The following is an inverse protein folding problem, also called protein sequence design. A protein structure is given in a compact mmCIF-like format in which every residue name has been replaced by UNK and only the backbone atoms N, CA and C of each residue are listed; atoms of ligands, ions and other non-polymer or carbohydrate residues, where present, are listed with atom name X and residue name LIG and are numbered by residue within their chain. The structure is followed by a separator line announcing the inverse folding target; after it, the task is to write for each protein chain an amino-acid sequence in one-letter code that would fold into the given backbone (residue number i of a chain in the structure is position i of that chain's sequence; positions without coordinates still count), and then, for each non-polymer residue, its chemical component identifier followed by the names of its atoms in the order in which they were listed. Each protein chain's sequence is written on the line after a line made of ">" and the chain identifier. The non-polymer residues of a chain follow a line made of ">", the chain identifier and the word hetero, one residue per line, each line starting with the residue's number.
data_IF_920289499206
#
_entry.id   IF_920289499206
#
_cell.length_a   1.000
_cell.length_b   1.000
_cell.length_c   1.000
_cell.angle_alpha   90.00
_cell.angle_beta   90.00
_cell.angle_gamma   90.00
#
_symmetry.space_group_name_H-M   'P 1'
#
loop_
_entity.id
_entity.type
_entity.pdbx_description
1 polymer ?
#
# COMPACT_ATOMS: atom_id res chain seq x y z
N UNK A 1 16.60 9.26 -29.37
CA UNK A 1 16.97 8.42 -28.53
C UNK A 1 17.23 9.33 -27.05
N UNK A 2 16.06 9.94 -26.53
CA UNK A 2 16.12 10.33 -25.01
C UNK A 2 16.64 9.58 -24.01
N UNK A 3 17.61 9.69 -23.54
CA UNK A 3 18.22 8.83 -22.06
C UNK A 3 16.94 9.11 -20.98
N UNK A 4 16.55 7.60 -20.68
CA UNK A 4 16.41 7.04 -19.07
C UNK A 4 16.31 8.16 -18.08
N UNK A 5 17.18 8.72 -17.65
CA UNK A 5 17.76 9.68 -17.12
C UNK A 5 16.86 11.30 -17.05
N UNK A 6 16.29 11.52 -18.11
CA UNK A 6 15.56 12.66 -17.79
C UNK A 6 13.77 12.75 -17.27
N UNK A 7 13.24 11.49 -17.28
CA UNK A 7 11.71 11.31 -16.93
C UNK A 7 11.89 10.62 -15.57
N UNK A 8 12.98 10.24 -15.00
CA UNK A 8 13.32 9.42 -13.78
C UNK A 8 13.35 11.10 -12.84
N UNK A 9 14.10 11.63 -12.87
CA UNK A 9 14.66 13.16 -12.40
C UNK A 9 13.02 13.98 -11.87
N UNK A 10 12.18 13.97 -13.28
CA UNK A 10 10.79 14.89 -13.16
C UNK A 10 10.22 14.10 -12.02
N UNK A 11 9.72 12.50 -11.67
CA UNK A 11 8.81 11.93 -11.24
C UNK A 11 9.13 11.79 -9.54
N UNK A 12 10.67 11.78 -9.26
CA UNK A 12 10.78 11.47 -8.38
C UNK A 12 10.78 12.89 -7.41
N UNK A 13 10.66 13.66 -7.79
CA UNK A 13 10.81 15.59 -7.73
C UNK A 13 9.35 15.66 -7.65
N UNK A 14 8.21 15.30 -7.98
CA UNK A 14 6.62 15.17 -8.07
C UNK A 14 6.28 14.64 -6.76
N UNK A 15 7.08 13.51 -6.56
CA UNK A 15 6.86 12.78 -4.96
C UNK A 15 7.11 13.47 -3.62
N UNK A 16 8.29 14.33 -3.79
CA UNK A 16 8.90 15.35 -2.91
C UNK A 16 7.87 15.67 -2.75
N UNK A 17 7.36 17.19 -3.26
CA UNK A 17 6.72 18.11 -2.99
C UNK A 17 5.61 17.31 -2.14
N UNK A 18 4.74 16.83 -2.72
CA UNK A 18 3.56 15.92 -2.53
C UNK A 18 2.98 15.64 -0.92
N UNK A 19 4.47 14.98 -0.14
CA UNK A 19 4.31 14.90 0.89
C UNK A 19 4.83 15.83 2.16
N UNK A 20 5.25 17.05 1.56
CA UNK A 20 5.61 17.74 2.61
C UNK A 20 3.96 19.08 3.30
N UNK A 21 3.45 18.91 2.37
CA UNK A 21 2.56 19.82 2.39
C UNK A 21 1.16 19.03 3.41
N UNK A 22 1.09 18.22 3.59
CA UNK A 22 0.21 18.04 4.78
C UNK A 22 -0.03 17.25 5.90
N UNK A 23 0.54 18.32 7.31
CA UNK A 23 0.28 17.37 8.85
C UNK A 23 -0.21 18.99 9.61
N UNK A 24 -1.28 19.16 10.68
CA UNK A 24 -2.16 17.59 11.32
C UNK A 24 -3.04 18.87 12.14
N UNK A 25 -3.81 18.85 12.91
CA UNK A 25 -3.88 17.34 14.00
C UNK A 25 -5.72 17.74 13.79
N UNK A 26 -6.12 16.35 14.52
CA UNK A 26 -7.85 16.87 15.45
C UNK A 26 -7.36 16.32 16.95
N UNK A 27 -8.42 16.42 17.58
CA UNK A 27 -8.48 16.67 18.87
C UNK A 27 -8.97 15.26 19.40
N UNK A 28 -8.46 15.19 20.81
CA UNK A 28 -9.42 14.22 21.04
C UNK A 28 -10.51 14.06 22.49
N UNK A 29 -11.52 13.66 22.37
CA UNK A 29 -12.33 13.47 23.32
C UNK A 29 -12.79 11.86 24.25
N UNK A 30 -13.33 12.12 25.43
CA UNK A 30 -13.25 11.37 26.44
C UNK A 30 -13.83 9.56 25.98
N UNK A 31 -12.77 8.78 26.64
CA UNK A 31 -13.33 7.18 26.36
C UNK A 31 -13.90 6.49 27.01
N UNK A 32 -14.49 5.94 26.91
CA UNK A 32 -15.01 4.57 27.68
C UNK A 32 -13.77 3.58 27.33
N UNK A 33 -13.06 2.38 28.40
CA UNK A 33 -12.51 1.58 28.59
C UNK A 33 -13.12 0.36 27.54
N UNK A 34 -12.95 0.43 25.93
CA UNK A 34 -12.84 0.47 24.85
C UNK A 34 -11.78 -1.21 24.63
N UNK A 35 -12.10 -2.63 24.56
CA UNK A 35 -11.33 -3.70 24.72
C UNK A 35 -11.14 -3.82 22.94
N UNK A 36 -9.21 -3.55 22.91
CA UNK A 36 -8.72 -3.65 21.49
C UNK A 36 -7.55 -4.67 21.92
N UNK A 37 -7.72 -5.72 20.62
CA UNK A 37 -7.14 -6.98 19.97
C UNK A 37 -6.29 -6.33 19.06
N UNK A 38 -4.81 -6.84 18.58
CA UNK A 38 -4.13 -7.04 17.58
C UNK A 38 -4.64 -8.66 17.55
N UNK A 39 -4.38 -9.34 16.27
CA UNK A 39 -5.22 -10.64 15.76
C UNK A 39 -3.54 -10.56 14.42
N UNK A 40 -2.63 -11.65 15.19
CA UNK A 40 -1.72 -11.48 14.19
C UNK A 40 -2.30 -12.82 13.15
N UNK A 41 -0.89 -13.14 11.78
CA UNK A 41 -1.09 -14.47 11.23
C UNK A 41 -1.21 -15.75 11.54
N UNK A 42 -1.10 -16.01 12.71
CA UNK A 42 -0.90 -17.62 13.10
C UNK A 42 -2.14 -17.34 13.92
N UNK A 43 -2.69 -16.79 14.67
CA UNK A 43 -4.38 -16.68 15.71
C UNK A 43 -5.33 -16.42 14.95
N UNK A 44 -5.47 -15.67 13.90
CA UNK A 44 -7.08 -15.35 12.95
C UNK A 44 -7.49 -16.22 12.63
N UNK A 45 -7.12 -17.87 12.31
CA UNK A 45 -8.81 -18.91 11.78
C UNK A 45 -8.91 -19.46 13.27
N UNK A 46 -8.22 -19.62 14.80
CA UNK A 46 -8.81 -19.86 15.36
C UNK A 46 -9.66 -18.62 15.98
N UNK A 47 -9.23 -17.28 16.18
CA UNK A 47 -10.32 -15.99 16.79
C UNK A 47 -10.95 -15.96 15.98
N UNK A 48 -11.43 -16.07 14.52
CA UNK A 48 -11.68 -16.58 13.84
C UNK A 48 -13.32 -17.14 14.38
N UNK A 49 -12.70 -18.94 14.47
CA UNK A 49 -13.64 -19.83 14.72
C UNK A 49 -14.26 -19.17 16.48
N UNK A 50 -13.65 -19.04 17.21
CA UNK A 50 -14.30 -18.43 18.70
C UNK A 50 -15.05 -17.72 18.52
N UNK A 51 -15.13 -15.89 17.62
CA UNK A 51 -15.71 -15.16 17.53
C UNK A 51 -17.57 -15.63 16.43
N UNK A 52 -17.15 -16.94 15.69
CA UNK A 52 -18.45 -17.79 14.83
C UNK A 52 -19.21 -18.12 15.84
N UNK A 53 -18.41 -19.17 16.37
CA UNK A 53 -19.07 -19.79 17.74
C UNK A 53 -20.17 -18.89 18.48
N UNK A 54 -19.51 -17.53 18.84
CA UNK A 54 -20.64 -16.54 19.79
C UNK A 54 -21.14 -15.96 19.31
N UNK A 55 -21.19 -16.01 17.60
CA UNK A 55 -22.04 -15.10 17.14
C UNK A 55 -23.27 -16.29 16.34
N UNK A 56 -24.46 -15.31 16.58
CA UNK A 56 -25.92 -15.84 15.58
C UNK A 56 -25.83 -15.05 14.28
N UNK A 57 -24.80 -13.80 13.86
CA UNK A 57 -24.89 -13.26 12.90
C UNK A 57 -23.34 -12.94 12.23
N UNK A 58 -23.13 -12.84 11.03
CA UNK A 58 -22.14 -12.20 10.74
C UNK A 58 -22.51 -11.38 9.24
N UNK A 59 -22.23 -10.12 9.27
CA UNK A 59 -21.59 -9.34 8.69
C UNK A 59 -20.19 -9.35 7.98
N UNK A 60 -20.31 -9.84 6.76
CA UNK A 60 -18.57 -9.85 6.17
C UNK A 60 -18.76 -8.96 5.09
N UNK A 61 -17.22 -8.43 4.62
CA UNK A 61 -17.14 -7.13 4.06
C UNK A 61 -15.41 -7.54 3.27
N UNK A 62 -15.58 -7.82 2.21
CA UNK A 62 -13.61 -8.01 1.99
C UNK A 62 -13.52 -7.69 0.28
N UNK A 63 -12.21 -7.19 0.38
CA UNK A 63 -12.08 -6.81 -1.31
C UNK A 63 -12.13 -7.90 -2.14
N UNK A 64 -11.29 -9.43 -1.67
CA UNK A 64 -11.34 -10.47 -2.43
C UNK A 64 -11.74 -11.90 -1.24
N UNK A 65 -12.33 -12.63 -2.07
CA UNK A 65 -12.20 -13.70 -1.62
C UNK A 65 -12.07 -15.23 -2.57
N UNK A 66 -11.59 -16.17 -1.84
CA UNK A 66 -11.06 -17.89 -2.19
C UNK A 66 -11.34 -18.90 -2.11
N UNK A 67 -11.30 -19.80 -1.67
CA UNK A 67 -11.48 -21.18 -1.18
C UNK A 67 -10.11 -21.23 -0.12
N UNK A 68 -10.47 -21.72 0.92
CA UNK A 68 -9.91 -21.22 2.30
C UNK A 68 -10.74 -21.99 3.61
N UNK A 69 -10.06 -22.32 4.57
CA UNK A 69 -10.35 -22.62 5.64
C UNK A 69 -11.57 -21.98 6.21
N UNK A 70 -11.95 -20.80 6.55
CA UNK A 70 -12.98 -19.53 6.83
C UNK A 70 -13.98 -20.14 6.43
N UNK A 71 -14.19 -20.63 4.55
CA UNK A 71 -15.12 -21.34 4.12
C UNK A 71 -15.99 -22.49 4.69
N UNK A 72 -15.04 -22.92 5.55
CA UNK A 72 -15.43 -24.66 6.46
C UNK A 72 -15.54 -24.20 7.27
N UNK A 73 -15.39 -23.12 8.05
CA UNK A 73 -15.72 -22.72 9.34
C UNK A 73 -17.23 -21.54 9.55
N UNK A 74 -17.74 -21.54 8.33
CA UNK A 74 -18.77 -20.66 8.15
C UNK A 74 -19.24 -22.16 7.98
N UNK A 75 -19.68 -22.71 7.33
CA UNK A 75 -20.05 -23.79 6.52
C UNK A 75 -20.77 -24.56 8.07
N UNK A 76 -19.64 -25.22 8.96
CA UNK A 76 -20.11 -25.87 9.79
C UNK A 76 -20.93 -24.88 10.85
N UNK A 77 -20.68 -23.36 10.93
CA UNK A 77 -21.57 -22.73 11.83
C UNK A 77 -22.90 -21.94 11.63
N UNK A 78 -22.98 -22.30 9.92
CA UNK A 78 -24.17 -21.50 9.24
C UNK A 78 -25.04 -22.93 9.41
N UNK A 79 -24.79 -24.08 9.51
CA UNK A 79 -25.41 -25.32 9.98
C UNK A 79 -25.88 -25.14 11.48
N UNK A 80 -25.41 -24.80 12.26
CA UNK A 80 -25.73 -24.04 13.64
C UNK A 80 -26.98 -23.27 13.86
N UNK A 81 -27.35 -22.74 12.49
CA UNK A 81 -27.95 -21.73 12.57
C UNK A 81 -27.64 -19.91 12.74
N UNK A 82 -26.34 -20.04 12.26
CA UNK A 82 -25.40 -18.59 11.93
C UNK A 82 -25.83 -17.67 10.63
N UNK A 83 -26.47 -16.56 10.74
CA UNK A 83 -26.92 -16.07 9.46
C UNK A 83 -25.85 -15.04 8.73
N UNK A 84 -25.62 -15.51 7.48
CA UNK A 84 -24.44 -14.40 7.40
C UNK A 84 -24.97 -13.80 5.72
N UNK A 85 -24.58 -12.64 6.16
CA UNK A 85 -24.12 -11.43 5.03
C UNK A 85 -23.06 -11.49 4.19
N UNK A 86 -22.67 -11.54 3.28
CA UNK A 86 -21.61 -11.13 2.79
C UNK A 86 -21.13 -9.95 1.25
N UNK A 87 -20.54 -9.11 1.57
CA UNK A 87 -20.18 -8.45 0.32
C UNK A 87 -18.93 -8.67 -0.07
N UNK A 88 -18.49 -8.75 -1.36
CA UNK A 88 -17.23 -9.19 -1.57
C UNK A 88 -16.52 -8.47 -3.15
N UNK A 89 -15.60 -7.85 -3.17
CA UNK A 89 -15.44 -7.16 -4.41
C UNK A 89 -15.03 -8.05 -5.32
N UNK A 90 -15.02 -7.50 -7.01
CA UNK A 90 -14.82 -8.25 -8.13
C UNK A 90 -13.49 -7.79 -8.88
N UNK A 91 -12.66 -6.53 -8.14
CA UNK A 91 -11.63 -5.95 -8.90
C UNK A 91 -10.31 -6.94 -9.19
N UNK A 92 -9.84 -6.68 -10.26
CA UNK A 92 -8.94 -7.28 -10.58
C UNK A 92 -8.71 -9.09 -10.41
N UNK A 93 -10.27 -8.97 -10.74
CA UNK A 93 -10.67 -10.67 -10.97
C UNK A 93 -9.97 -11.60 -10.20
N UNK A 94 -9.11 -11.36 -8.62
CA UNK A 94 -8.78 -11.92 -7.46
C UNK A 94 -9.71 -13.16 -7.05
N UNK A 95 -10.83 -12.76 -6.71
CA UNK A 95 -12.06 -13.13 -6.36
C UNK A 95 -12.08 -14.50 -7.05
N UNK A 96 -12.47 -15.95 -6.28
CA UNK A 96 -12.31 -16.85 -6.72
C UNK A 96 -13.95 -17.21 -7.20
N UNK A 97 -14.83 -17.43 -8.27
CA UNK A 97 -16.24 -17.89 -8.44
C UNK A 97 -16.79 -18.76 -7.96
N UNK A 98 -15.38 -19.93 -7.25
CA UNK A 98 -16.63 -20.95 -5.99
C UNK A 98 -16.70 -20.36 -5.00
N UNK A 99 -15.65 -19.98 -4.58
CA UNK A 99 -15.85 -18.98 -3.18
C UNK A 99 -16.62 -18.08 -3.24
N UNK A 100 -17.29 -17.72 -4.21
CA UNK A 100 -18.33 -16.73 -4.28
C UNK A 100 -19.86 -17.35 -4.13
N UNK A 101 -20.23 -18.78 -5.11
CA UNK A 101 -20.95 -20.04 -5.13
C UNK A 101 -21.39 -20.23 -3.72
N UNK A 102 -19.83 -20.43 -3.01
CA UNK A 102 -20.28 -21.38 -1.43
C UNK A 102 -20.52 -20.03 -0.89
N UNK A 103 -20.24 -18.81 -0.37
CA UNK A 103 -20.89 -17.52 0.18
C UNK A 103 -22.39 -17.14 0.14
N UNK A 104 -22.82 -17.56 -1.15
CA UNK A 104 -24.37 -17.42 -1.76
C UNK A 104 -25.16 -18.25 -1.12
N UNK A 105 -24.83 -19.87 -1.21
CA UNK A 105 -25.46 -20.70 -0.64
C UNK A 105 -25.45 -20.45 0.75
N UNK A 106 -24.31 -19.96 1.73
CA UNK A 106 -23.89 -19.85 3.01
C UNK A 106 -24.75 -18.75 3.59
N UNK A 107 -25.92 -17.89 2.81
CA UNK A 107 -26.19 -16.62 3.53
C UNK A 107 -26.81 -15.73 2.30
N UNK A 108 -26.89 -14.36 2.25
CA UNK A 108 -26.40 -13.49 1.72
C UNK A 108 -25.73 -12.62 1.22
N UNK A 109 -25.34 -13.22 -0.36
CA UNK A 109 -24.34 -12.49 -1.09
C UNK A 109 -24.57 -11.13 -1.78
N UNK A 110 -23.79 -10.05 -1.95
CA UNK A 110 -24.03 -9.06 -2.84
C UNK A 110 -22.58 -9.13 -3.34
N UNK A 111 -22.03 -8.76 -4.73
CA UNK A 111 -21.11 -8.34 -5.24
C UNK A 111 -20.90 -6.46 -4.88
N UNK A 112 -19.92 -6.34 -4.69
CA UNK A 112 -19.58 -5.02 -5.56
C UNK A 112 -18.45 -4.61 -6.42
N UNK A 113 -19.17 -3.88 -7.33
CA UNK A 113 -18.35 -3.88 -8.68
C UNK A 113 -18.75 -2.73 -8.83
N UNK A 114 -18.03 -1.72 -10.30
CA UNK A 114 -18.14 -0.80 -10.19
C UNK A 114 -17.47 0.91 -10.33
N UNK A 115 -16.85 1.71 -10.81
CA UNK A 115 -16.94 2.73 -10.50
C UNK A 115 -15.37 3.24 -9.56
N UNK A 116 -15.25 2.86 -8.65
CA UNK A 116 -13.84 2.56 -7.64
C UNK A 116 -13.68 1.64 -7.23
N UNK A 117 -12.26 1.46 -6.28
CA UNK A 117 -11.45 0.13 -6.00
C UNK A 117 -12.49 0.09 -4.85
N UNK A 118 -12.65 -1.06 -4.68
CA UNK A 118 -13.90 -1.95 -3.39
C UNK A 118 -12.76 -2.43 -2.49
N UNK A 119 -12.26 -1.86 -1.48
CA UNK A 119 -11.17 -2.43 -0.59
C UNK A 119 -11.32 -2.62 0.69
N UNK A 120 -12.27 -2.38 1.17
CA UNK A 120 -12.91 -2.38 2.53
C UNK A 120 -12.45 -3.84 2.75
N UNK A 121 -11.97 -4.27 4.25
CA UNK A 121 -11.88 -5.92 5.09
C UNK A 121 -12.62 -5.37 6.15
N UNK A 122 -13.58 -6.23 7.06
CA UNK A 122 -14.41 -5.88 8.08
C UNK A 122 -15.31 -6.65 8.61
N UNK A 123 -15.04 -7.60 9.10
CA UNK A 123 -16.10 -8.63 9.79
C UNK A 123 -16.41 -8.45 11.11
N UNK A 124 -18.29 -8.23 10.66
CA UNK A 124 -18.60 -8.01 11.66
C UNK A 124 -19.51 -8.96 12.84
N UNK A 125 -19.08 -9.55 13.55
CA UNK A 125 -19.78 -10.52 14.42
C UNK A 125 -21.01 -10.15 15.27
N UNK A 126 -21.84 -10.26 15.37
CA UNK A 126 -23.01 -10.22 16.14
C UNK A 126 -23.85 -11.23 16.91
N UNK A 127 -23.26 -11.58 18.55
CA UNK A 127 -24.28 -12.60 19.63
C UNK A 127 -25.11 -11.83 20.26
N UNK A 128 -25.71 -12.24 21.12
CA UNK A 128 -26.93 -11.62 22.49
C UNK A 128 -26.01 -11.73 23.38
N UNK A 129 -24.88 -11.85 23.50
CA UNK A 129 -23.89 -10.97 24.82
C UNK A 129 -22.49 -10.36 24.21
N UNK A 130 -22.44 -10.77 22.93
CA UNK A 130 -20.81 -10.34 22.65
C UNK A 130 -21.48 -9.81 21.34
N UNK A 131 -21.01 -8.73 20.54
CA UNK A 131 -20.69 -8.37 19.39
C UNK A 131 -19.51 -6.96 18.92
N UNK A 132 -18.59 -7.69 17.76
CA UNK A 132 -17.24 -7.56 18.15
C UNK A 132 -17.02 -7.37 16.22
N UNK A 133 -16.34 -6.12 16.03
CA UNK A 133 -15.81 -6.05 14.79
C UNK A 133 -14.33 -6.21 14.03
N UNK A 134 -14.00 -6.64 13.44
CA UNK A 134 -12.37 -6.84 12.85
C UNK A 134 -12.76 -5.76 11.77
N UNK A 135 -11.50 -4.98 11.64
CA UNK A 135 -11.08 -3.98 10.68
C UNK A 135 -9.25 -4.23 10.68
N UNK A 136 -8.98 -4.38 9.10
CA UNK A 136 -7.90 -4.82 9.27
C UNK A 136 -7.36 -5.02 7.57
N UNK A 137 -6.47 -6.02 7.13
CA UNK A 137 -5.74 -5.75 6.20
C UNK A 137 -6.40 -7.49 5.41
N UNK A 138 -6.26 -8.05 6.21
CA UNK A 138 -7.04 -9.85 6.12
C UNK A 138 -8.23 -10.23 5.23
N UNK A 139 -7.99 -10.15 3.81
CA UNK A 139 -9.17 -10.44 2.83
C UNK A 139 -9.79 -11.94 3.51
N UNK A 140 -10.49 -12.10 2.98
CA UNK A 140 -11.44 -13.32 3.21
C UNK A 140 -10.92 -14.80 1.97
N UNK A 141 -9.35 -14.92 2.38
CA UNK A 141 -8.46 -15.35 1.10
C UNK A 141 -7.69 -16.68 2.08
N UNK A 142 -7.11 -17.44 1.20
CA UNK A 142 -6.06 -18.34 1.89
C UNK A 142 -4.86 -17.70 2.36
N UNK A 143 -4.66 -16.14 1.56
CA UNK A 143 -3.10 -15.94 2.02
C UNK A 143 -3.44 -14.74 3.16
N UNK A 144 -4.78 -14.09 3.34
CA UNK A 144 -5.39 -13.44 4.41
C UNK A 144 -5.89 -14.11 5.33
N UNK A 145 -5.87 -15.56 5.48
CA UNK A 145 -5.85 -16.52 6.76
C UNK A 145 -4.89 -17.50 7.02
N UNK A 146 -3.61 -17.56 6.54
CA UNK A 146 -3.19 -18.25 6.66
C UNK A 146 -1.73 -18.09 6.27
N UNK A 147 -0.74 -17.34 5.64
CA UNK A 147 -0.10 -17.00 4.87
C UNK A 147 0.48 -15.55 4.71
N UNK A 148 0.16 -14.13 4.57
CA UNK A 148 0.29 -12.92 4.56
C UNK A 148 0.31 -12.29 6.10
N UNK A 149 1.44 -11.48 6.01
CA UNK A 149 1.46 -10.23 6.84
C UNK A 149 0.53 -9.66 6.92
N UNK A 150 -0.31 -10.00 8.18
CA UNK A 150 -1.84 -9.53 8.06
C UNK A 150 -1.94 -8.37 9.42
N UNK A 151 -2.43 -7.55 9.40
CA UNK A 151 -2.80 -6.78 11.17
C UNK A 151 -4.03 -6.53 11.14
N UNK A 152 -4.71 -7.29 11.87
CA UNK A 152 -6.36 -6.91 11.97
C UNK A 152 -6.70 -6.58 13.34
N UNK A 153 -7.12 -5.28 13.42
CA UNK A 153 -7.89 -4.82 15.14
C UNK A 153 -9.09 -5.24 15.45
N UNK A 154 -9.44 -6.12 16.28
CA UNK A 154 -10.89 -6.21 17.01
C UNK A 154 -11.23 -5.49 17.96
N UNK A 155 -12.73 -5.04 18.01
CA UNK A 155 -13.06 -4.29 18.91
C UNK A 155 -14.72 -4.55 19.17
N UNK A 156 -14.98 -3.81 20.72
CA UNK A 156 -16.39 -4.02 20.97
C UNK A 156 -17.29 -2.89 20.54
N UNK A 157 -16.44 -1.82 20.35
CA UNK A 157 -17.23 -0.43 20.01
C UNK A 157 -17.42 -0.69 18.07
N UNK A 158 -18.82 -0.65 17.89
CA UNK A 158 -19.23 -1.68 16.59
C UNK A 158 -20.35 -0.63 16.28
N UNK A 159 -20.31 0.36 16.92
CA UNK A 159 -21.89 1.17 16.47
C UNK A 159 -21.58 2.21 15.17
N UNK A 160 -20.67 2.72 15.03
CA UNK A 160 -20.45 2.96 13.41
C UNK A 160 -19.96 1.97 12.43
N UNK A 161 -19.25 1.12 13.07
CA UNK A 161 -19.21 -0.68 11.97
C UNK A 161 -20.57 -0.76 11.58
N UNK A 162 -21.66 -1.28 12.35
CA UNK A 162 -23.08 -1.53 12.44
C UNK A 162 -23.58 -0.85 11.43
N UNK A 163 -23.36 0.68 11.55
CA UNK A 163 -23.89 1.87 10.29
C UNK A 163 -23.49 2.32 9.45
N UNK A 164 -22.54 1.88 9.10
CA UNK A 164 -21.55 1.63 7.65
C UNK A 164 -22.11 0.81 7.30
N UNK A 165 -21.79 -0.82 7.62
CA UNK A 165 -22.22 -1.89 6.49
C UNK A 165 -23.88 -1.84 6.39
N UNK A 166 -24.68 -1.43 7.13
CA UNK A 166 -25.92 -0.72 6.77
C UNK A 166 -26.37 0.02 5.61
N UNK A 167 -25.52 1.30 5.57
CA UNK A 167 -25.22 1.86 4.41
C UNK A 167 -24.97 1.03 3.14
N UNK A 168 -23.83 0.56 3.22
CA UNK A 168 -23.05 -0.06 2.31
C UNK A 168 -23.66 -1.62 1.51
N UNK A 169 -24.62 -1.72 2.66
CA UNK A 169 -25.47 -2.74 2.38
C UNK A 169 -26.82 -2.61 1.48
N UNK A 170 -27.12 -1.28 1.91
CA UNK A 170 -28.50 -0.74 1.08
C UNK A 170 -27.79 -0.18 -0.70
N UNK A 171 -26.65 0.02 -0.47
CA UNK A 171 -26.07 0.20 -1.76
C UNK A 171 -25.36 -0.65 -2.69
N UNK A 172 -24.77 -1.60 -2.20
CA UNK A 172 -24.86 -2.29 -3.27
C UNK A 172 -25.86 -3.29 -3.61
N UNK A 173 -26.11 -3.58 -5.08
CA UNK A 173 -27.78 -4.11 -5.32
C UNK A 173 -27.64 -5.31 -5.01
N UNK A 174 -28.78 -5.97 -4.87
CA UNK A 174 -28.99 -7.50 -5.19
C UNK A 174 -28.64 -8.57 -5.78
N UNK A 175 -27.99 -9.47 -5.39
CA UNK A 175 -27.10 -10.28 -6.45
C UNK A 175 -28.20 -10.49 -7.87
N UNK A 176 -27.73 -10.58 -8.96
CA UNK A 176 -28.46 -10.85 -10.06
C UNK A 176 -27.80 -12.41 -9.93
N UNK A 177 -28.44 -13.31 -10.71
CA UNK A 177 -29.26 -14.53 -10.59
C UNK A 177 -27.98 -15.35 -11.77
N UNK A 178 -27.62 -14.21 -12.70
CA UNK A 178 -26.37 -14.88 -13.82
C UNK A 178 -24.65 -13.68 -13.21
N UNK A 179 -24.95 -13.31 -11.87
CA UNK A 179 -23.67 -12.63 -11.91
C UNK A 179 -22.57 -12.72 -11.55
N UNK A 180 -22.90 -14.17 -11.31
CA UNK A 180 -21.12 -14.82 -10.76
C UNK A 180 -21.24 -15.54 -12.13
N UNK A 181 -21.79 -16.22 -12.97
CA UNK A 181 -21.45 -16.59 -13.94
C UNK A 181 -21.23 -15.84 -15.28
N UNK A 182 -21.37 -14.33 -15.07
CA UNK A 182 -21.41 -13.42 -16.08
C UNK A 182 -19.41 -13.05 -15.70
N UNK A 183 -19.47 -12.83 -14.20
CA UNK A 183 -18.42 -12.95 -13.74
C UNK A 183 -17.02 -13.84 -13.77
N UNK A 184 -17.27 -15.14 -13.53
CA UNK A 184 -16.36 -16.26 -14.25
C UNK A 184 -16.04 -15.66 -15.77
N UNK A 185 -17.15 -15.96 -16.64
CA UNK A 185 -16.85 -15.75 -17.94
C UNK A 185 -16.14 -14.57 -18.45
N UNK A 186 -16.32 -13.13 -17.45
CA UNK A 186 -14.98 -12.22 -17.60
C UNK A 186 -13.68 -12.58 -16.97
N UNK A 187 -13.79 -13.21 -15.75
CA UNK A 187 -12.33 -13.70 -15.25
C UNK A 187 -11.47 -14.86 -16.25
N UNK A 188 -12.65 -15.79 -17.18
CA UNK A 188 -12.02 -16.58 -17.89
C UNK A 188 -11.04 -15.73 -18.80
N UNK A 189 -11.60 -14.34 -19.39
CA UNK A 189 -11.22 -13.78 -20.62
C UNK A 189 -10.41 -12.62 -20.44
N UNK A 190 -10.08 -12.17 -19.10
CA UNK A 190 -9.44 -11.35 -18.36
C UNK A 190 -8.98 -12.22 -16.94
N UNK A 191 -8.11 -13.09 -17.14
CA UNK A 191 -7.38 -13.91 -15.75
C UNK A 191 -7.05 -13.06 -15.04
N UNK A 192 -7.32 -13.11 -13.76
CA UNK A 192 -6.31 -11.95 -13.13
C UNK A 192 -5.19 -11.84 -12.91
N UNK A 193 -4.48 -10.57 -13.31
CA UNK A 193 -3.05 -10.18 -13.63
C UNK A 193 -2.14 -10.70 -12.85
N UNK A 194 -1.22 -11.33 -13.26
CA UNK A 194 0.19 -11.89 -12.73
C UNK A 194 0.46 -10.85 -11.53
N UNK A 195 -0.44 -9.50 -11.09
CA UNK A 195 0.15 -8.47 -9.63
C UNK A 195 -0.18 -9.51 -8.60
N UNK A 196 -1.10 -10.30 -8.79
CA UNK A 196 -1.43 -11.27 -7.38
C UNK A 196 -0.31 -12.67 -7.07
N UNK A 197 0.75 -12.39 -8.38
CA UNK A 197 1.58 -13.92 -9.05
C UNK A 197 2.99 -12.87 -8.12
N UNK A 198 3.08 -11.89 -8.04
CA UNK A 198 4.13 -11.19 -7.77
C UNK A 198 4.25 -11.93 -5.58
N UNK A 199 3.32 -12.75 -5.09
CA UNK A 199 3.31 -13.29 -3.90
C UNK A 199 3.39 -15.42 -4.33
N UNK A 200 3.82 -15.11 -5.48
CA UNK A 200 4.10 -16.13 -6.32
C UNK A 200 5.03 -16.33 -7.29
N UNK A 201 6.34 -15.46 -7.50
CA UNK A 201 7.43 -16.13 -8.55
C UNK A 201 7.16 -16.26 -10.12
N UNK A 202 6.43 -14.96 -10.40
CA UNK A 202 6.57 -15.23 -11.86
C UNK A 202 6.77 -13.63 -12.31
N UNK A 203 7.73 -13.76 -13.36
CA UNK A 203 8.60 -12.41 -13.95
C UNK A 203 7.42 -11.87 -14.87
N UNK A 204 7.31 -10.13 -14.46
CA UNK A 204 7.29 -9.28 -14.89
C UNK A 204 8.09 -9.01 -16.31
N UNK A 205 7.67 -8.05 -17.57
CA UNK A 205 9.04 -7.55 -18.82
C UNK A 205 8.80 -6.77 -18.77
N UNK A 206 8.40 -5.11 -18.55
CA UNK A 206 8.92 -4.22 -18.14
C UNK A 206 7.65 -3.58 -17.95
N UNK A 207 8.46 -2.54 -16.49
CA UNK A 207 8.06 -1.63 -15.18
C UNK A 207 7.61 -0.11 -15.95
N UNK A 208 8.06 0.28 -16.92
CA UNK A 208 7.63 1.67 -17.42
C UNK A 208 5.92 1.86 -17.95
N UNK A 209 5.62 0.60 -18.82
CA UNK A 209 4.77 0.77 -19.19
C UNK A 209 3.14 0.71 -17.92
N UNK A 210 3.60 0.44 -16.91
CA UNK A 210 2.82 0.92 -15.61
C UNK A 210 2.22 1.94 -15.27
N UNK A 211 3.88 3.21 -14.99
CA UNK A 211 4.26 4.22 -14.70
C UNK A 211 3.49 5.07 -15.68
N UNK A 212 3.43 5.08 -17.26
CA UNK A 212 2.81 5.57 -18.16
C UNK A 212 1.50 5.76 -18.31
N UNK A 213 0.68 4.92 -17.56
CA UNK A 213 -1.04 4.30 -17.83
C UNK A 213 -1.68 4.88 -16.37
N UNK A 214 -0.68 5.85 -15.44
CA UNK A 214 -0.84 6.40 -14.65
C UNK A 214 -1.82 7.87 -14.53
N UNK A 215 -2.50 7.94 -13.84
CA UNK A 215 -3.60 9.01 -14.02
C UNK A 215 -3.64 10.31 -12.79
N UNK A 216 -3.17 9.17 -11.60
CA UNK A 216 -3.60 10.41 -10.28
C UNK A 216 -2.40 9.66 -9.37
N UNK A 217 -2.06 10.27 -8.20
CA UNK A 217 -1.46 10.22 -6.86
C UNK A 217 -1.17 8.78 -6.80
N UNK A 218 -2.30 8.36 -6.64
CA UNK A 218 -2.84 6.73 -5.80
C UNK A 218 -2.63 5.79 -6.39
N UNK A 219 -2.57 5.78 -7.63
CA UNK A 219 -2.53 5.26 -9.11
C UNK A 219 -0.69 5.13 -9.13
N UNK A 220 -0.33 6.27 -8.93
CA UNK A 220 0.97 5.89 -9.11
C UNK A 220 2.15 5.67 -7.95
N UNK A 221 1.76 5.86 -6.98
CA UNK A 221 2.21 5.44 -5.56
C UNK A 221 2.00 3.64 -6.16
N UNK A 222 0.72 3.28 -6.63
CA UNK A 222 0.50 1.63 -6.75
C UNK A 222 1.62 1.19 -8.00
N UNK A 223 1.45 1.88 -8.85
CA UNK A 223 2.30 1.37 -10.23
C UNK A 223 3.43 1.26 -9.30
N UNK A 224 3.85 2.09 -8.88
CA UNK A 224 5.26 2.32 -8.58
C UNK A 224 5.70 1.16 -7.74
N UNK A 225 5.21 0.62 -6.77
CA UNK A 225 5.30 -0.46 -5.97
C UNK A 225 5.31 -1.66 -7.04
N UNK A 226 4.25 -1.96 -7.53
CA UNK A 226 4.72 -2.77 -8.73
C UNK A 226 6.08 -2.99 -9.69
N UNK A 227 6.38 -1.95 -9.73
CA UNK A 227 7.56 -1.87 -10.82
C UNK A 227 8.54 -1.77 -9.62
N UNK A 228 8.65 -1.57 -8.54
CA UNK A 228 10.15 -2.09 -7.24
C UNK A 228 9.93 -3.23 -7.22
N UNK A 229 8.91 -4.28 -6.80
CA UNK A 229 9.03 -5.68 -6.87
C UNK A 229 10.01 -5.80 -8.20
N UNK A 230 9.59 -5.68 -9.50
CA UNK A 230 10.75 -5.68 -10.29
C UNK A 230 11.88 -5.20 -10.76
N UNK A 231 12.12 -4.37 -10.05
CA UNK A 231 13.86 -4.32 -9.87
C UNK A 231 13.96 -4.37 -8.57
N UNK A 232 14.02 -4.68 -7.63
CA UNK A 232 14.74 -5.63 -6.53
C UNK A 232 14.75 -6.86 -6.70
N UNK A 233 14.02 -7.64 -8.04
CA UNK A 233 14.51 -9.02 -7.81
C UNK A 233 15.65 -9.19 -9.27
N UNK A 234 16.06 -7.67 -9.67
CA UNK A 234 16.87 -7.61 -10.58
C UNK A 234 18.46 -7.14 -10.20
N UNK A 235 18.08 -6.42 -9.28
CA UNK A 235 19.42 -5.58 -8.74
C UNK A 235 19.18 -5.69 -7.06
N UNK A 236 20.67 -5.07 -6.39
CA UNK A 236 21.05 -5.56 -5.07
C UNK A 236 20.09 -4.21 -4.04
N UNK A 237 19.40 -3.81 -4.68
CA UNK A 237 18.60 -1.91 -4.60
C UNK A 237 17.04 -2.24 -4.76
N UNK A 238 16.23 -1.57 -4.35
CA UNK A 238 14.79 -1.13 -4.69
C UNK A 238 14.81 0.53 -4.48
N UNK A 239 13.33 0.69 -4.92
CA UNK A 239 12.76 2.11 -4.99
C UNK A 239 11.94 2.45 -3.53
N UNK A 240 11.65 1.45 -2.97
CA UNK A 240 10.95 2.28 -1.64
C UNK A 240 11.01 1.16 -0.79
N UNK A 241 11.78 0.24 -0.71
CA UNK A 241 12.33 -0.87 0.65
C UNK A 241 13.27 0.10 1.76
N UNK A 242 13.62 -0.58 2.75
CA UNK A 242 14.15 0.05 3.98
C UNK A 242 15.13 0.55 4.09
N UNK A 243 15.86 -0.52 3.41
CA UNK A 243 17.34 0.19 3.17
C UNK A 243 17.96 -0.35 1.51
N UNK A 244 18.91 0.32 1.70
CA UNK A 244 19.89 0.44 0.27
C UNK A 244 18.59 0.08 -0.87
N UNK A 245 17.87 1.50 -0.72
CA UNK A 245 16.72 1.71 -1.85
C UNK A 245 17.01 3.17 -1.81
N UNK A 246 16.15 3.73 -2.96
CA UNK A 246 16.00 5.07 -3.59
C UNK A 246 15.50 5.91 -2.70
N UNK A 247 14.52 5.81 -1.65
CA UNK A 247 13.48 6.22 -1.12
C UNK A 247 14.37 6.33 0.26
N UNK A 248 15.27 5.38 0.90
CA UNK A 248 15.85 5.31 1.95
C UNK A 248 16.70 6.47 2.20
N UNK A 249 17.92 6.08 0.79
CA UNK A 249 19.42 7.18 0.23
C UNK A 249 18.24 8.54 -0.16
N UNK A 250 17.19 8.99 -0.64
CA UNK A 250 16.03 9.86 -0.55
C UNK A 250 16.24 10.98 0.61
N UNK A 251 15.83 9.71 1.33
CA UNK A 251 15.35 10.13 3.43
C UNK A 251 16.37 10.42 3.67
N UNK A 252 17.62 9.62 3.77
CA UNK A 252 19.11 9.70 4.58
C UNK A 252 19.52 11.36 3.59
N UNK A 253 19.59 11.21 2.55
CA UNK A 253 20.46 12.75 1.76
C UNK A 253 19.30 13.72 2.29
N UNK A 254 17.88 13.70 2.40
CA UNK A 254 17.11 14.88 2.92
C UNK A 254 17.51 15.11 4.09
N UNK A 255 17.82 14.48 5.15
CA UNK A 255 17.82 14.73 6.64
C UNK A 255 19.36 15.00 6.70
N UNK A 256 20.54 15.10 6.08
CA UNK A 256 21.41 16.01 5.57
C UNK A 256 22.00 16.71 5.15
N UNK A 257 21.33 17.21 3.91
CA UNK A 257 21.26 18.17 2.99
C UNK A 257 19.94 19.50 3.80
N UNK A 258 19.75 19.00 4.45
CA UNK A 258 18.57 20.04 5.18
C UNK A 258 19.53 20.84 6.61
N UNK A 259 20.43 20.19 7.00
CA UNK A 259 21.11 21.21 7.93
C UNK A 259 21.88 21.91 7.99
N UNK A 260 21.89 22.56 9.29
CA UNK A 260 21.98 24.31 9.26
C UNK A 260 23.29 24.85 8.53
N UNK A 261 24.38 23.76 8.79
CA UNK A 261 25.85 24.36 8.00
C UNK A 261 26.04 22.78 7.63
N UNK A 262 26.64 22.81 6.09
CA UNK A 262 27.05 22.00 5.22
C UNK A 262 28.67 21.87 5.50
N UNK A 263 29.00 22.94 5.87
CA UNK A 263 30.58 22.52 6.49
C UNK A 263 30.89 21.66 7.46
N UNK A 264 30.14 21.31 8.59
CA UNK A 264 30.32 20.46 9.83
C UNK A 264 29.86 19.39 9.21
N UNK A 265 29.87 18.85 7.95
CA UNK A 265 29.44 17.36 7.41
C UNK A 265 30.49 16.90 8.02
N UNK A 266 30.33 15.39 8.16
CA UNK A 266 31.67 14.43 9.10
C UNK A 266 31.89 13.68 7.73
N UNK A 267 32.89 13.18 7.35
CA UNK A 267 33.30 12.49 6.35
C UNK A 267 33.11 11.31 5.63
N UNK A 268 31.74 10.78 6.41
CA UNK A 268 30.88 10.13 6.13
C UNK A 268 29.59 10.07 5.60
N UNK A 269 28.90 11.35 6.16
CA UNK A 269 27.68 12.05 5.70
C UNK A 269 28.02 12.83 4.01
N UNK A 270 29.48 13.25 3.91
CA UNK A 270 30.34 13.85 2.64
C UNK A 270 30.30 12.46 1.33
N UNK A 271 30.73 11.53 2.11
CA UNK A 271 30.89 10.21 0.91
C UNK A 271 28.90 10.04 0.58
N UNK A 272 28.31 9.92 1.63
CA UNK A 272 26.95 9.13 1.30
C UNK A 272 25.96 10.55 -0.02
N UNK A 273 26.43 12.01 0.34
CA UNK A 273 26.05 12.96 -0.78
C UNK A 273 26.88 12.86 -2.03
N UNK A 274 28.09 12.75 -1.79
CA UNK A 274 28.72 11.71 -3.18
C UNK A 274 28.35 11.07 -3.91
N UNK A 275 27.58 9.60 -3.01
CA UNK A 275 27.52 8.85 -3.84
C UNK A 275 28.73 7.56 -3.87
N UNK A 276 29.55 8.23 -3.10
CA UNK A 276 30.91 7.21 -3.01
C UNK A 276 30.65 6.28 -2.14
N UNK A 277 31.46 4.93 -3.14
CA UNK A 277 31.00 3.53 -3.26
C UNK A 277 31.07 3.24 -1.36
N UNK A 278 30.11 2.74 -0.71
CA UNK A 278 29.86 1.80 0.66
C UNK A 278 28.25 2.04 1.12
N UNK A 279 27.48 1.39 -0.15
CA UNK A 279 26.26 1.08 0.67
C UNK A 279 25.40 1.63 -0.69
N UNK A 280 23.66 1.87 -0.44
CA UNK A 280 23.31 2.37 -1.44
C UNK A 280 23.15 3.78 -1.95
N UNK A 281 23.97 4.47 -1.43
CA UNK A 281 24.56 6.00 -1.80
C UNK A 281 24.83 5.95 -3.21
N UNK A 282 25.07 5.28 -4.26
CA UNK A 282 25.18 5.45 -5.56
C UNK A 282 23.90 5.67 -6.44
N UNK A 283 22.91 5.59 -5.63
CA UNK A 283 21.76 5.34 -6.90
C UNK A 283 21.56 6.80 -6.88
N UNK A 284 21.23 7.17 -6.13
CA UNK A 284 21.69 8.88 -6.85
C UNK A 284 22.30 9.47 -7.89
N UNK A 285 23.10 8.75 -8.14
CA UNK A 285 25.10 8.88 -8.93
C UNK A 285 25.78 8.97 -8.30
N UNK A 286 26.84 8.11 -8.95
CA UNK A 286 28.58 8.48 -8.08
C UNK A 286 29.25 8.91 -8.77
N UNK A 287 30.12 9.63 -7.78
CA UNK A 287 30.72 10.65 -8.33
C UNK A 287 32.32 9.98 -8.26
N UNK A 288 33.13 9.77 -9.65
CA UNK A 288 34.62 9.15 -10.09
C UNK A 288 35.42 10.19 -10.26
N UNK A 289 36.50 10.20 -9.19
CA UNK A 289 37.63 10.45 -9.18
C UNK A 289 38.11 12.16 -8.92
N UNK A 290 36.80 12.49 -7.46
CA UNK A 290 37.22 13.38 -6.95
C UNK A 290 37.66 13.50 -5.86
N UNK A 291 38.17 14.31 -5.06
CA UNK A 291 38.42 13.81 -3.49
C UNK A 291 37.34 14.74 -2.90
N UNK A 292 36.44 14.35 -1.37
CA UNK A 292 35.73 14.47 -0.61
C UNK A 292 35.79 15.90 -0.32
N UNK A 293 36.71 16.18 0.03
CA UNK A 293 37.56 17.28 0.32
C UNK A 293 37.78 18.79 -0.81
N UNK A 294 37.76 18.04 -1.70
CA UNK A 294 37.49 19.55 -2.38
C UNK A 294 36.10 19.51 -2.75
N UNK A 295 34.98 18.92 -2.95
CA UNK A 295 33.66 19.45 -3.02
C UNK A 295 33.17 20.06 -1.90
N UNK A 296 33.19 19.77 -1.00
CA UNK A 296 32.94 19.98 0.55
C UNK A 296 33.83 21.23 1.50
N UNK A 297 35.05 21.48 0.99
CA UNK A 297 35.79 22.40 1.57
C UNK A 297 35.79 23.41 1.76
N UNK A 298 35.91 23.69 0.45
CA UNK A 298 36.03 25.45 -0.19
C UNK A 298 34.82 26.05 -0.61
N UNK A 299 33.44 25.10 -0.79
CA UNK A 299 32.15 25.42 -1.54
C UNK A 299 31.24 24.85 -0.45
N UNK A 300 31.10 24.40 0.72
CA UNK A 300 29.53 24.06 1.37
C UNK A 300 28.99 25.12 1.76
N UNK A 301 29.27 26.10 1.72
CA UNK A 301 28.40 27.48 2.04
C UNK A 301 27.75 27.95 0.54
N UNK A 302 28.18 27.80 -0.67
CA UNK A 302 27.43 28.14 -1.90
C UNK A 302 26.89 26.95 -2.10
N UNK A 303 27.47 25.82 -2.37
CA UNK A 303 26.32 24.37 -2.34
C UNK A 303 25.12 24.62 -1.04
N UNK A 304 25.44 25.16 -0.55
CA UNK A 304 23.70 24.94 0.49
C UNK A 304 23.11 26.20 0.51
N UNK A 305 23.71 27.32 -0.19
CA UNK A 305 22.78 28.26 -0.40
C UNK A 305 21.97 28.22 -2.16
N UNK A 306 22.71 27.43 -2.73
CA UNK A 306 22.38 27.15 -3.99
C UNK A 306 21.05 26.26 -3.41
N UNK A 307 21.08 24.65 -2.54
CA UNK A 307 20.39 24.12 -2.12
C UNK A 307 19.18 24.97 -1.44
N UNK A 308 19.31 26.02 -0.79
CA UNK A 308 18.41 26.57 -0.07
C UNK A 308 17.12 26.84 -1.07
N UNK A 309 17.82 27.83 -2.08
CA UNK A 309 17.16 28.47 -3.42
C UNK A 309 16.20 27.54 -4.16
N UNK A 310 16.64 26.54 -3.91
CA UNK A 310 15.66 25.07 -4.78
C UNK A 310 14.81 24.31 -3.91
N UNK A 311 14.41 25.29 -2.74
CA UNK A 311 14.36 24.14 -1.56
C UNK A 311 13.06 25.28 -1.18
N UNK A 312 13.24 26.42 -1.07
CA UNK A 312 12.52 27.30 -1.14
C UNK A 312 11.45 27.95 -1.95
N UNK A 313 11.97 27.03 -3.83
CA UNK A 313 11.11 27.75 -4.76
C UNK A 313 9.90 27.39 -4.94
N UNK A 314 8.44 27.86 -5.34
CA UNK A 314 7.53 27.66 -5.75
C UNK A 314 7.46 26.38 -7.17
N UNK A 315 6.53 25.64 -6.95
CA UNK A 315 6.33 24.59 -7.64
C UNK A 315 6.26 24.55 -9.36
N UNK A 316 6.14 25.97 -9.86
CA UNK A 316 5.92 25.92 -10.56
C UNK A 316 7.68 26.58 -11.39
N UNK A 317 8.36 27.49 -10.42
CA UNK A 317 9.72 27.90 -10.95
C UNK A 317 10.51 27.00 -10.31
N UNK A 318 10.43 26.06 -9.67
CA UNK A 318 10.96 25.04 -8.91
C UNK A 318 11.86 24.15 -10.06
N UNK A 319 11.48 23.56 -11.51
CA UNK A 319 12.04 23.10 -12.47
C UNK A 319 13.52 23.44 -13.36
N UNK A 320 13.38 24.90 -13.61
CA UNK A 320 14.10 25.87 -14.42
C UNK A 320 15.31 26.15 -12.90
N UNK A 321 14.87 26.31 -11.77
CA UNK A 321 15.83 27.01 -10.61
C UNK A 321 16.54 25.63 -10.47
N UNK A 322 16.38 24.43 -10.43
CA UNK A 322 17.22 23.60 -10.25
C UNK A 322 17.89 22.84 -11.66
N UNK A 323 17.42 22.96 -12.52
CA UNK A 323 18.66 23.28 -13.90
C UNK A 323 19.61 23.49 -13.52
N UNK A 324 19.32 25.33 -13.33
CA UNK A 324 20.38 26.10 -13.39
C UNK A 324 21.20 26.44 -12.03
N UNK A 325 20.70 25.93 -11.10
CA UNK A 325 21.65 25.02 -9.86
C UNK A 325 22.62 23.93 -10.05
N UNK A 326 21.94 23.05 -10.69
CA UNK A 326 22.79 21.88 -11.14
C UNK A 326 23.87 22.70 -12.76
N UNK A 327 23.37 23.60 -13.29
CA UNK A 327 24.47 24.44 -14.40
C UNK A 327 25.73 25.15 -13.49
N UNK A 328 24.73 25.99 -12.52
CA UNK A 328 26.27 26.76 -11.26
C UNK A 328 27.06 25.69 -10.68
N UNK A 329 26.79 24.70 -10.32
CA UNK A 329 27.37 23.27 -9.09
C UNK A 329 28.67 22.90 -10.79
N UNK A 330 28.31 22.66 -11.82
CA UNK A 330 29.12 22.59 -12.50
C UNK A 330 30.37 23.09 -13.08
N UNK A 331 30.52 24.47 -12.71
CA UNK A 331 31.52 25.67 -13.37
C UNK A 331 32.73 25.56 -11.88
#
# INVERSE_FOLDING_TARGET
>A
MLSYSANARAMIFYAFAHVVARQLPVAAAGRRRTNIMLIDPETIADRFEENLNSANRLDLVSAWATEHEGLRLLEKRVKRGLKVRAIVGLWNYITEPDALRRLDRLGKLRLAGGGRRFHPKVYLFRGQGRTCAWIGSANFTAGGFAANEEAVFETDDTESVISWFKNLWQDCGRLDENAIDTYERARKKNPPARQSLAEAGGGMTEPMALLEQVTDWDSYVVALRDCDIWWSNRHPWSVLGESVSWRHTIQVLHDILTRRDLADLDDDDRRRVLGIPGGGWGLLGSMRNNSVNTVFGRNARGIQQILREVAEADDGAFPDLAFDAYRRMRK
#
